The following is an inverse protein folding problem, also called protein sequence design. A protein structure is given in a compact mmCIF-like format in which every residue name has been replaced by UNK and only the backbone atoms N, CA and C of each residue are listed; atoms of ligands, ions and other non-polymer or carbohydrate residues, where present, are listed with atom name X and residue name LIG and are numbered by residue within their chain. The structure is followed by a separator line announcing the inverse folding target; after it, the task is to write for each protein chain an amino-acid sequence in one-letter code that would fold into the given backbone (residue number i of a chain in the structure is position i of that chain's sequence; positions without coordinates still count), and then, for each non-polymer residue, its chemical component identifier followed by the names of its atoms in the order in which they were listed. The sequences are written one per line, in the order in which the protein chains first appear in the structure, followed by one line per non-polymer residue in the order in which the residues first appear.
data_IF_885573085344
#
_entry.id   IF_885573085344
#
_cell.length_a   1.000
_cell.length_b   1.000
_cell.length_c   1.000
_cell.angle_alpha   90.00
_cell.angle_beta   90.00
_cell.angle_gamma   90.00
#
_symmetry.space_group_name_H-M   'P 1'
#
loop_
_entity.id
_entity.type
_entity.pdbx_description
1 polymer ?
#
# COMPACT_ATOMS: atom_id res chain seq x y z
N UNK A 1 32.61 -36.92 -54.38
CA UNK A 1 34.19 -37.02 -54.57
C UNK A 1 34.60 -35.56 -53.68
N UNK A 2 34.93 -36.03 -52.14
CA UNK A 2 35.74 -36.23 -52.23
C UNK A 2 36.18 -34.95 -51.58
N UNK A 3 37.14 -34.11 -50.53
CA UNK A 3 37.25 -34.32 -49.33
C UNK A 3 37.75 -33.20 -48.07
N UNK A 4 36.88 -33.22 -46.92
CA UNK A 4 37.28 -33.89 -45.52
C UNK A 4 38.88 -32.95 -45.80
N UNK A 5 39.13 -31.99 -44.66
CA UNK A 5 39.95 -33.05 -43.13
C UNK A 5 40.55 -31.92 -42.30
N UNK A 6 40.24 -31.83 -41.41
CA UNK A 6 40.66 -31.95 -39.67
C UNK A 6 41.63 -30.28 -39.73
N UNK A 7 41.10 -29.83 -38.19
CA UNK A 7 41.32 -30.12 -36.69
C UNK A 7 42.98 -30.44 -36.74
N UNK A 8 43.92 -29.17 -35.54
CA UNK A 8 44.19 -29.42 -34.99
C UNK A 8 44.51 -28.50 -33.97
N UNK A 9 44.92 -29.07 -33.05
CA UNK A 9 44.17 -28.68 -31.40
C UNK A 9 45.84 -28.58 -30.70
N UNK A 10 45.42 -28.28 -29.43
CA UNK A 10 46.37 -28.71 -28.20
C UNK A 10 46.93 -27.12 -28.00
N UNK A 11 47.49 -26.89 -26.48
CA UNK A 11 47.45 -27.38 -25.17
C UNK A 11 47.92 -25.76 -24.35
N UNK A 12 47.34 -25.28 -22.79
CA UNK A 12 46.67 -26.18 -21.55
C UNK A 12 46.73 -25.23 -20.23
N UNK A 13 46.59 -26.22 -19.34
CA UNK A 13 47.30 -25.89 -17.85
C UNK A 13 45.54 -24.92 -17.14
N UNK A 14 44.93 -25.35 -16.57
CA UNK A 14 45.00 -25.49 -14.79
C UNK A 14 44.03 -25.86 -14.01
N UNK A 15 43.83 -26.92 -13.13
CA UNK A 15 43.19 -27.83 -12.78
C UNK A 15 43.12 -26.91 -11.16
N UNK A 16 41.79 -26.81 -11.01
CA UNK A 16 41.49 -26.50 -9.73
C UNK A 16 40.12 -27.87 -8.80
N UNK A 17 40.52 -28.16 -8.48
CA UNK A 17 39.74 -29.45 -7.50
C UNK A 17 38.95 -29.01 -7.01
N UNK A 18 38.03 -29.45 -6.75
CA UNK A 18 36.61 -28.90 -5.62
C UNK A 18 36.99 -30.12 -4.46
N UNK A 19 37.50 -30.05 -3.42
CA UNK A 19 36.94 -30.86 -1.75
C UNK A 19 35.71 -30.54 -1.51
N UNK A 20 35.14 -31.54 -1.00
CA UNK A 20 33.74 -31.32 -0.72
C UNK A 20 34.22 -31.09 0.97
N UNK A 21 33.69 -29.94 1.43
CA UNK A 21 33.67 -29.36 2.91
C UNK A 21 32.67 -30.15 3.91
N UNK A 22 33.29 -30.58 4.43
CA UNK A 22 32.97 -31.62 5.64
C UNK A 22 31.96 -30.71 6.77
N UNK A 23 30.92 -30.71 7.15
CA UNK A 23 29.83 -30.39 7.98
C UNK A 23 30.92 -30.30 9.27
N UNK A 24 31.36 -29.32 9.89
CA UNK A 24 31.68 -29.37 11.44
C UNK A 24 30.55 -28.93 12.25
N UNK A 25 29.78 -29.37 13.46
CA UNK A 25 28.94 -29.20 14.11
C UNK A 25 29.62 -27.91 15.23
N UNK A 26 29.69 -26.70 15.07
CA UNK A 26 29.75 -26.50 16.69
C UNK A 26 28.85 -26.70 17.67
N UNK A 27 29.44 -26.89 18.81
CA UNK A 27 28.50 -27.03 20.25
C UNK A 27 28.36 -25.83 20.65
N UNK A 28 27.39 -25.04 20.46
CA UNK A 28 26.87 -23.83 21.39
C UNK A 28 27.04 -24.46 22.93
N UNK A 29 28.19 -23.73 23.94
CA UNK A 29 27.76 -23.60 25.27
C UNK A 29 26.96 -22.96 26.16
N UNK A 30 25.81 -22.92 26.92
CA UNK A 30 24.98 -22.35 27.50
C UNK A 30 25.81 -21.33 28.35
N UNK A 31 25.73 -20.18 28.72
CA UNK A 31 25.89 -18.98 29.40
C UNK A 31 25.85 -19.32 31.21
N UNK A 32 26.69 -18.92 32.16
CA UNK A 32 26.56 -19.67 33.16
C UNK A 32 25.97 -18.83 33.83
N UNK A 33 24.99 -19.56 34.95
CA UNK A 33 23.77 -18.97 35.74
C UNK A 33 24.49 -17.90 36.87
N UNK A 34 24.10 -16.46 36.65
CA UNK A 34 23.75 -15.65 37.46
C UNK A 34 23.28 -15.64 38.75
N UNK A 35 23.66 -15.83 40.00
CA UNK A 35 22.84 -16.48 41.05
C UNK A 35 22.65 -15.19 41.98
N UNK A 36 21.10 -14.21 41.04
CA UNK A 36 21.08 -12.64 42.13
C UNK A 36 21.37 -13.13 43.79
N UNK A 37 22.39 -12.51 44.52
CA UNK A 37 22.11 -12.50 45.70
C UNK A 37 20.91 -11.35 46.48
N UNK A 38 20.17 -11.82 47.12
CA UNK A 38 19.03 -11.21 47.94
C UNK A 38 19.72 -10.41 49.28
N UNK A 39 20.61 -9.06 48.65
CA UNK A 39 20.61 -8.45 50.18
C UNK A 39 19.30 -7.86 50.77
N UNK A 40 18.75 -8.53 52.04
CA UNK A 40 17.52 -7.85 52.91
C UNK A 40 18.09 -6.62 53.61
N UNK A 41 17.63 -5.48 52.67
CA UNK A 41 17.83 -4.28 53.74
C UNK A 41 16.91 -4.20 54.81
N UNK A 42 16.91 -4.19 56.07
CA UNK A 42 16.26 -3.83 56.77
C UNK A 42 15.73 -2.36 57.15
N UNK A 43 14.66 -1.99 57.02
CA UNK A 43 14.14 -1.11 57.40
C UNK A 43 13.55 0.13 58.53
N UNK A 44 14.38 0.65 58.92
CA UNK A 44 14.02 0.98 60.32
C UNK A 44 12.50 1.74 60.52
N UNK A 45 12.27 2.11 61.83
CA UNK A 45 10.60 2.12 61.73
C UNK A 45 10.44 3.45 61.76
N UNK A 46 9.30 3.87 60.66
CA UNK A 46 9.47 5.33 60.48
C UNK A 46 7.95 6.07 61.88
N UNK A 47 8.95 7.26 62.39
CA UNK A 47 8.73 8.27 63.62
C UNK A 47 7.24 8.42 62.13
N UNK A 48 5.77 8.52 63.15
CA UNK A 48 4.67 9.05 63.23
C UNK A 48 4.79 10.46 63.81
N UNK A 49 4.77 11.13 63.16
CA UNK A 49 5.31 12.78 63.83
C UNK A 49 4.75 13.61 62.31
N UNK A 50 3.82 14.51 62.58
CA UNK A 50 3.13 15.46 61.67
C UNK A 50 2.78 15.74 60.37
N UNK A 51 2.34 14.60 59.86
CA UNK A 51 1.25 14.60 58.41
C UNK A 51 -0.04 16.20 58.46
N UNK A 52 0.08 17.15 58.63
CA UNK A 52 -1.16 18.22 58.42
C UNK A 52 -1.00 19.17 57.66
N UNK A 53 0.10 19.57 57.20
CA UNK A 53 0.57 21.04 56.25
C UNK A 53 1.05 20.98 54.89
N UNK A 54 1.31 19.82 55.03
CA UNK A 54 1.88 19.59 53.24
C UNK A 54 0.71 18.79 52.51
N UNK A 55 -0.55 19.64 51.90
CA UNK A 55 -1.71 19.20 51.13
C UNK A 55 -1.77 20.01 50.29
N UNK A 56 -1.71 21.26 50.42
CA UNK A 56 -1.94 22.58 49.42
C UNK A 56 -1.03 23.16 48.68
N UNK A 57 0.36 22.68 48.90
CA UNK A 57 1.56 23.14 48.20
C UNK A 57 1.98 21.66 47.11
N UNK A 58 1.89 20.74 47.28
CA UNK A 58 1.65 20.02 46.22
C UNK A 58 0.61 19.62 45.11
N UNK A 59 -0.37 20.16 45.12
CA UNK A 59 -1.78 20.43 44.35
C UNK A 59 -1.24 21.71 43.06
N UNK A 60 -0.18 22.90 43.70
CA UNK A 60 -0.27 23.96 42.79
C UNK A 60 1.24 23.94 41.79
N UNK A 61 2.07 22.51 42.72
CA UNK A 61 3.18 22.21 42.17
C UNK A 61 2.99 21.26 41.20
N UNK A 62 1.92 20.65 41.01
CA UNK A 62 1.30 19.19 40.43
C UNK A 62 0.76 20.19 39.05
N UNK A 63 -0.05 20.89 39.29
CA UNK A 63 -0.50 21.83 38.02
C UNK A 63 0.64 22.56 37.46
N UNK A 64 1.60 23.40 38.10
CA UNK A 64 2.68 23.86 37.23
C UNK A 64 3.38 23.02 36.42
N UNK A 65 3.67 21.62 36.72
CA UNK A 65 4.69 20.86 36.17
C UNK A 65 4.02 20.17 35.05
N UNK A 66 2.60 19.91 35.10
CA UNK A 66 1.59 19.49 33.93
C UNK A 66 1.54 21.01 33.06
N UNK A 67 1.74 21.97 33.02
CA UNK A 67 1.78 23.10 32.17
C UNK A 67 3.35 23.56 31.44
N UNK A 68 4.43 22.73 32.23
CA UNK A 68 5.74 22.56 31.58
C UNK A 68 5.23 21.56 30.94
N UNK A 69 5.07 20.43 30.67
CA UNK A 69 5.02 19.56 29.39
C UNK A 69 4.27 20.49 28.38
N UNK A 70 4.90 21.49 27.51
CA UNK A 70 4.50 21.94 26.31
C UNK A 70 4.11 20.80 25.46
N UNK A 71 3.38 20.95 24.49
CA UNK A 71 3.09 19.92 23.50
C UNK A 71 4.11 19.43 22.72
N UNK A 72 4.16 18.44 22.89
CA UNK A 72 5.18 17.59 22.18
C UNK A 72 4.76 17.33 21.15
N UNK A 73 5.46 17.96 20.21
CA UNK A 73 5.83 17.60 18.67
C UNK A 73 4.92 16.40 18.46
N UNK A 74 3.98 16.15 17.88
CA UNK A 74 3.91 14.41 17.36
C UNK A 74 5.09 13.98 16.73
N UNK A 75 5.28 12.90 17.10
CA UNK A 75 6.23 12.34 16.56
C UNK A 75 5.95 11.91 15.03
N UNK A 76 6.44 12.15 14.22
CA UNK A 76 6.35 11.69 12.40
C UNK A 76 5.93 10.27 12.86
N UNK A 77 5.01 10.10 12.24
CA UNK A 77 4.95 7.93 11.92
C UNK A 77 5.07 8.16 10.63
N UNK A 78 6.05 6.93 10.76
CA UNK A 78 6.05 6.02 9.21
C UNK A 78 5.12 5.46 8.79
N UNK A 79 4.77 5.31 8.29
CA UNK A 79 3.35 4.28 7.03
C UNK A 79 3.90 3.73 5.92
N UNK A 80 3.69 2.47 5.77
CA UNK A 80 3.63 1.66 4.11
C UNK A 80 2.55 1.84 3.88
N UNK A 81 1.73 2.51 2.22
CA UNK A 81 1.05 1.70 2.11
C UNK A 81 0.82 1.29 1.01
N UNK A 82 -0.46 0.35 1.09
CA UNK A 82 -0.55 -0.54 -0.33
C UNK A 82 -0.99 0.11 -1.15
N UNK A 83 -1.40 -0.44 -2.99
CA UNK A 83 -2.23 0.48 -3.65
C UNK A 83 -3.56 -0.60 -3.34
N UNK A 84 -4.42 0.11 -4.03
CA UNK A 84 -5.56 -0.67 -3.35
C UNK A 84 -6.45 -0.30 -5.00
N UNK A 85 -5.69 -0.01 -5.73
CA UNK A 85 -6.10 -0.47 -7.00
C UNK A 85 -4.70 -0.30 -8.15
N UNK A 86 -4.86 -1.39 -9.24
CA UNK A 86 -3.79 -1.48 -10.45
C UNK A 86 -4.49 -1.51 -12.10
N UNK A 87 -3.88 -1.44 -12.98
CA UNK A 87 -3.84 -1.73 -13.99
C UNK A 87 -2.91 -1.19 -15.04
N UNK A 88 -2.72 -2.25 -15.93
CA UNK A 88 -2.15 -2.12 -16.79
C UNK A 88 -2.91 -1.48 -18.63
N UNK A 89 -2.62 -0.46 -18.73
CA UNK A 89 -3.21 -0.08 -20.55
C UNK A 89 -2.34 0.21 -21.28
N UNK A 90 -2.64 -0.37 -22.82
CA UNK A 90 -2.38 -0.76 -23.79
C UNK A 90 -2.88 0.19 -24.85
N UNK A 91 -1.65 0.32 -25.35
CA UNK A 91 -2.25 1.40 -26.52
C UNK A 91 -2.74 0.83 -27.83
N UNK A 92 -1.53 -0.96 -27.92
CA UNK A 92 -2.10 -1.60 -28.82
C UNK A 92 -3.39 -2.72 -29.24
N UNK A 93 -3.98 -2.35 -27.73
CA UNK A 93 -4.90 -3.60 -27.33
C UNK A 93 -6.15 -2.25 -26.66
N UNK A 94 -6.33 -1.25 -27.45
CA UNK A 94 -7.01 0.01 -26.43
C UNK A 94 -8.29 0.03 -25.43
N UNK A 95 -8.98 -1.15 -25.87
CA UNK A 95 -10.24 -1.61 -25.55
C UNK A 95 -9.70 -2.63 -24.08
N UNK A 96 -8.38 -3.13 -24.20
CA UNK A 96 -7.97 -4.16 -22.77
C UNK A 96 -7.87 -3.34 -22.01
N UNK A 97 -7.45 -3.93 -20.69
CA UNK A 97 -6.66 -3.62 -19.79
C UNK A 97 -6.18 -4.89 -19.01
N UNK A 98 -5.09 -4.96 -18.73
CA UNK A 98 -4.68 -5.82 -17.45
C UNK A 98 -5.73 -6.28 -16.24
N UNK A 99 -6.68 -5.30 -16.19
CA UNK A 99 -6.88 -5.07 -14.24
C UNK A 99 -7.47 -6.16 -13.70
N UNK A 100 -7.35 -6.58 -12.93
CA UNK A 100 -7.35 -7.70 -11.82
C UNK A 100 -6.43 -8.68 -11.87
N UNK A 101 -5.16 -8.66 -13.27
CA UNK A 101 -4.27 -9.82 -13.39
C UNK A 101 -2.77 -8.59 -12.35
N UNK A 102 -1.92 -10.28 -12.05
CA UNK A 102 -0.89 -9.51 -10.90
C UNK A 102 0.30 -9.22 -11.86
N UNK A 103 0.21 -8.64 -13.42
CA UNK A 103 1.03 -8.90 -13.87
C UNK A 103 0.99 -7.07 -14.67
N UNK A 104 1.80 -5.89 -13.89
CA UNK A 104 1.77 -4.88 -14.81
C UNK A 104 2.88 -4.88 -15.89
N UNK A 105 2.86 -4.17 -16.91
CA UNK A 105 3.46 -3.91 -18.21
C UNK A 105 3.76 -2.60 -18.26
N UNK A 106 4.79 -2.04 -18.18
CA UNK A 106 5.20 -0.78 -18.64
C UNK A 106 5.97 -1.05 -20.06
N UNK A 107 6.23 -0.37 -21.05
CA UNK A 107 6.64 -0.53 -22.10
C UNK A 107 6.35 0.51 -23.43
N UNK A 108 7.74 0.78 -24.15
CA UNK A 108 7.86 1.62 -25.11
C UNK A 108 8.59 1.32 -26.28
N UNK A 109 8.04 0.83 -27.18
CA UNK A 109 8.52 0.19 -28.67
C UNK A 109 8.44 1.30 -29.69
N UNK A 110 10.10 1.77 -29.71
CA UNK A 110 9.84 3.01 -30.93
C UNK A 110 9.74 2.64 -32.29
N UNK A 111 9.72 0.98 -32.92
CA UNK A 111 9.75 0.94 -33.97
C UNK A 111 8.61 1.22 -34.69
N UNK A 112 8.06 1.52 -35.81
CA UNK A 112 7.45 2.18 -36.99
C UNK A 112 6.33 1.05 -37.23
N UNK A 113 6.20 -0.42 -36.89
CA UNK A 113 5.15 -1.22 -37.07
C UNK A 113 4.67 -1.61 -36.13
N UNK A 114 4.61 -0.84 -34.78
CA UNK A 114 4.14 -1.12 -33.49
C UNK A 114 3.52 -0.45 -32.39
N UNK A 115 4.56 0.98 -32.28
CA UNK A 115 4.70 2.00 -31.47
C UNK A 115 3.32 1.64 -29.85
N UNK A 116 4.22 0.58 -29.48
CA UNK A 116 3.83 0.01 -27.78
C UNK A 116 4.07 0.88 -26.87
N UNK A 117 3.21 1.93 -26.38
CA UNK A 117 2.95 2.08 -25.49
C UNK A 117 2.26 1.45 -24.14
N UNK A 118 2.90 0.85 -23.32
CA UNK A 118 2.17 0.54 -21.88
C UNK A 118 2.31 1.20 -20.78
N UNK A 119 1.45 1.61 -20.41
CA UNK A 119 1.23 1.97 -18.96
C UNK A 119 0.66 1.89 -17.64
N UNK A 120 1.38 1.87 -16.64
CA UNK A 120 0.80 1.15 -15.28
C UNK A 120 0.17 2.26 -14.53
N UNK A 121 -0.88 1.88 -14.00
CA UNK A 121 -1.94 2.85 -13.18
C UNK A 121 -1.79 2.24 -11.76
N UNK A 122 -1.22 2.98 -10.98
CA UNK A 122 -1.38 2.60 -9.42
C UNK A 122 -1.89 3.64 -8.43
N UNK A 123 -2.94 3.20 -7.69
CA UNK A 123 -3.91 3.71 -7.02
C UNK A 123 -3.70 3.92 -5.22
N UNK A 124 -3.47 4.55 -4.96
CA UNK A 124 -3.44 4.94 -3.10
C UNK A 124 -4.18 5.54 -2.40
N UNK A 125 -4.89 4.92 -1.45
CA UNK A 125 -5.53 5.84 -0.23
C UNK A 125 -4.90 6.46 0.45
N UNK A 126 -5.16 7.89 0.15
CA UNK A 126 -4.75 8.63 1.53
C UNK A 126 -5.49 9.18 2.63
N UNK A 127 -6.55 8.53 2.43
CA UNK A 127 -7.48 8.39 3.63
C UNK A 127 -7.10 8.89 5.06
N UNK A 128 -6.91 9.93 5.74
CA UNK A 128 -6.64 9.90 7.21
C UNK A 128 -4.47 10.22 6.75
N UNK A 129 -4.22 10.03 5.76
CA UNK A 129 -2.67 10.97 5.61
C UNK A 129 -3.02 12.43 5.13
N UNK A 130 -2.11 13.08 6.12
CA UNK A 130 -2.27 14.82 6.35
C UNK A 130 -0.58 15.15 6.55
N UNK A 131 -0.48 16.40 5.75
CA UNK A 131 1.22 16.95 6.37
C UNK A 131 2.16 15.97 5.95
N UNK A 132 2.35 15.28 4.92
CA UNK A 132 3.78 14.44 4.58
C UNK A 132 4.87 15.14 4.52
N UNK A 133 5.69 14.45 5.14
CA UNK A 133 7.36 15.13 5.59
C UNK A 133 8.00 14.40 4.88
N UNK A 134 7.96 13.27 4.06
CA UNK A 134 8.98 12.96 3.43
C UNK A 134 8.05 11.49 2.88
N UNK A 135 8.43 10.96 1.77
CA UNK A 135 7.83 10.10 0.84
C UNK A 135 8.70 9.23 -0.12
N UNK A 136 9.14 7.80 -0.18
CA UNK A 136 9.34 6.85 -1.05
C UNK A 136 8.40 5.96 -1.49
N UNK A 137 8.29 6.16 -3.06
CA UNK A 137 7.83 5.16 -3.97
C UNK A 137 8.43 4.37 -4.10
N UNK A 138 8.56 2.81 -3.99
CA UNK A 138 9.34 2.01 -4.40
C UNK A 138 8.41 0.80 -4.94
N UNK A 139 8.78 0.36 -6.14
CA UNK A 139 8.80 -1.31 -6.79
C UNK A 139 9.69 -1.93 -7.27
N UNK A 140 9.28 -3.50 -7.24
CA UNK A 140 10.31 -4.05 -7.88
C UNK A 140 10.08 -4.49 -9.09
N UNK A 141 11.39 -4.65 -9.61
CA UNK A 141 11.86 -5.32 -11.39
C UNK A 141 11.77 -6.25 -11.10
N UNK A 142 11.37 -6.97 -12.43
CA UNK A 142 11.16 -8.52 -12.74
C UNK A 142 12.02 -8.57 -13.74
N UNK A 143 13.65 -10.02 -13.61
CA UNK A 143 14.31 -10.55 -14.74
C UNK A 143 13.66 -10.37 -15.63
N UNK A 144 14.06 -10.11 -16.99
CA UNK A 144 13.53 -10.44 -18.23
C UNK A 144 14.65 -9.83 -19.33
N UNK A 145 15.17 -8.57 -19.03
CA UNK A 145 15.95 -8.19 -20.38
C UNK A 145 17.10 -7.26 -19.87
N UNK A 146 18.43 -6.93 -20.56
CA UNK A 146 18.95 -6.40 -20.17
C UNK A 146 19.77 -4.66 -19.98
N UNK A 147 18.90 -4.06 -20.40
CA UNK A 147 18.31 -2.50 -20.78
C UNK A 147 17.33 -2.23 -20.69
N UNK A 148 17.05 -1.57 -18.70
CA UNK A 148 15.99 -0.55 -19.01
C UNK A 148 17.01 0.88 -18.60
N UNK A 149 16.14 1.90 -19.94
CA UNK A 149 16.39 3.10 -20.05
C UNK A 149 16.53 3.94 -19.01
N UNK A 150 14.83 3.86 -18.08
CA UNK A 150 14.46 4.29 -16.76
C UNK A 150 12.80 4.14 -16.85
N UNK A 151 12.77 4.50 -15.70
CA UNK A 151 11.22 4.82 -15.89
C UNK A 151 10.75 6.41 -15.13
N UNK A 152 9.95 6.97 -16.16
CA UNK A 152 9.17 8.45 -15.41
C UNK A 152 8.16 7.88 -14.47
N UNK A 153 7.69 8.67 -13.22
CA UNK A 153 6.39 8.25 -12.71
C UNK A 153 5.94 10.10 -12.87
N UNK A 154 4.20 10.04 -12.96
CA UNK A 154 3.61 10.64 -12.96
C UNK A 154 2.63 10.55 -11.87
N UNK A 155 2.57 11.43 -11.04
CA UNK A 155 1.31 11.95 -10.82
C UNK A 155 0.34 12.16 -11.39
N UNK A 156 -1.27 11.77 -11.54
CA UNK A 156 -2.24 11.81 -11.78
C UNK A 156 -3.11 13.04 -11.27
N UNK A 157 -3.17 13.95 -11.78
CA UNK A 157 -4.04 15.50 -11.64
C UNK A 157 -5.49 15.48 -11.59
N UNK A 158 -6.21 15.69 -10.36
CA UNK A 158 -7.82 15.73 -10.25
C UNK A 158 -8.13 16.93 -11.18
N UNK A 159 -8.56 17.02 -12.34
CA UNK A 159 -8.77 18.31 -13.33
C UNK A 159 -9.64 17.33 -14.20
N UNK A 160 -10.33 18.52 -14.52
CA UNK A 160 -11.54 18.00 -15.32
C UNK A 160 -11.06 17.23 -16.71
N UNK A 161 -11.46 16.13 -17.14
CA UNK A 161 -11.11 15.70 -18.39
C UNK A 161 -9.93 14.68 -17.95
N UNK A 162 -9.29 14.34 -16.97
CA UNK A 162 -8.57 13.06 -16.41
C UNK A 162 -9.33 11.87 -16.29
N UNK A 163 -8.60 10.79 -16.11
CA UNK A 163 -9.76 9.83 -15.43
C UNK A 163 -9.94 9.92 -13.95
N UNK A 164 -10.63 9.93 -13.41
CA UNK A 164 -11.16 9.79 -12.09
C UNK A 164 -10.17 9.09 -11.15
N UNK A 165 -10.03 9.55 -10.03
CA UNK A 165 -9.29 8.94 -9.53
C UNK A 165 -9.70 7.47 -8.69
N UNK A 166 -11.24 7.42 -8.50
CA UNK A 166 -12.30 6.29 -8.11
C UNK A 166 -12.02 5.32 -9.48
N UNK A 167 -11.01 5.38 -10.21
CA UNK A 167 -11.41 4.16 -11.34
C UNK A 167 -11.32 2.86 -11.29
N UNK A 168 -11.81 1.86 -11.41
CA UNK A 168 -11.83 0.84 -11.17
C UNK A 168 -11.13 -0.09 -12.06
N UNK A 169 -10.44 -1.44 -11.68
CA UNK A 169 -9.26 -1.89 -12.35
C UNK A 169 -9.76 -2.31 -13.49
N UNK A 170 -10.99 -2.74 -14.19
CA UNK A 170 -12.25 -3.38 -14.76
C UNK A 170 -12.07 -2.66 -15.61
N UNK A 171 -12.28 -1.03 -15.90
CA UNK A 171 -12.91 0.25 -16.51
C UNK A 171 -12.10 0.95 -17.20
N UNK A 172 -10.80 1.12 -16.62
CA UNK A 172 -9.66 2.02 -17.37
C UNK A 172 -8.63 1.08 -18.13
N UNK A 173 -8.48 1.93 -19.33
CA UNK A 173 -8.28 1.30 -20.32
C UNK A 173 -7.46 2.09 -21.45
N UNK A 174 -6.84 1.92 -22.49
CA UNK A 174 -6.04 3.26 -23.20
C UNK A 174 -7.42 4.27 -23.59
N UNK A 175 -8.36 3.33 -23.89
CA UNK A 175 -9.65 4.57 -24.58
C UNK A 175 -10.33 4.70 -23.93
N UNK A 176 -10.44 4.56 -22.52
CA UNK A 176 -11.01 5.00 -21.16
C UNK A 176 -10.38 5.96 -20.66
N UNK A 177 -8.44 6.22 -20.57
CA UNK A 177 -8.17 7.34 -20.22
C UNK A 177 -8.29 8.73 -20.25
N UNK A 178 -8.46 9.82 -19.71
CA UNK A 178 -9.14 11.10 -19.57
C UNK A 178 -7.79 11.76 -20.64
N UNK A 179 -7.59 12.94 -19.98
CA UNK A 179 -6.77 13.71 -21.25
C UNK A 179 -5.19 13.97 -20.56
N UNK A 180 -4.64 12.51 -19.55
CA UNK A 180 -3.55 12.42 -18.79
C UNK A 180 -2.99 11.71 -20.15
N UNK A 181 -3.76 11.12 -20.99
CA UNK A 181 -3.02 10.30 -22.20
C UNK A 181 -3.73 10.98 -22.87
N UNK A 182 -2.45 11.92 -24.15
CA UNK A 182 -2.72 12.56 -25.25
C UNK A 182 -2.76 11.73 -26.30
N UNK A 183 -4.03 10.87 -26.34
CA UNK A 183 -4.25 9.95 -27.59
C UNK A 183 -4.16 10.80 -28.57
N UNK A 184 -3.20 10.90 -29.58
CA UNK A 184 -2.97 11.90 -30.76
C UNK A 184 -3.90 10.66 -31.59
N UNK A 185 -4.09 9.65 -31.21
CA UNK A 185 -4.48 8.41 -32.26
C UNK A 185 -3.64 7.72 -33.40
N UNK A 186 -2.69 7.65 -33.07
CA UNK A 186 -1.73 7.22 -33.99
C UNK A 186 -0.97 6.52 -33.03
N UNK A 187 -1.04 5.00 -33.07
CA UNK A 187 -0.57 3.73 -31.79
C UNK A 187 0.84 3.79 -32.52
N UNK A 188 1.39 4.55 -33.07
CA UNK A 188 3.08 5.04 -33.33
C UNK A 188 4.09 5.62 -32.28
N UNK A 189 3.37 6.33 -32.37
CA UNK A 189 3.92 7.50 -31.66
C UNK A 189 3.99 7.32 -30.30
N UNK A 190 4.97 8.31 -29.20
CA UNK A 190 5.32 8.07 -28.09
C UNK A 190 4.30 9.09 -27.05
N UNK A 191 2.80 8.93 -26.67
CA UNK A 191 2.07 9.83 -25.68
C UNK A 191 2.86 10.59 -24.32
N UNK A 192 3.42 9.54 -23.54
CA UNK A 192 4.59 10.03 -22.54
C UNK A 192 5.44 9.55 -22.40
N UNK A 193 6.83 10.95 -22.61
CA UNK A 193 8.15 10.72 -22.65
C UNK A 193 8.72 12.22 -22.45
N UNK A 194 10.01 11.57 -22.38
CA UNK A 194 10.77 12.96 -21.86
C UNK A 194 10.87 14.19 -23.11
N UNK A 195 10.21 13.83 -23.82
CA UNK A 195 9.51 15.49 -24.47
C UNK A 195 8.85 16.04 -24.81
N UNK A 196 8.21 15.88 -23.33
CA UNK A 196 8.17 17.06 -22.07
C UNK A 196 6.00 17.04 -22.43
N UNK A 197 5.25 16.55 -23.65
CA UNK A 197 3.85 16.63 -24.24
C UNK A 197 3.05 16.58 -22.99
N UNK A 198 3.31 16.31 -21.72
CA UNK A 198 2.44 16.07 -20.63
C UNK A 198 1.63 17.29 -20.54
N UNK A 199 0.77 17.56 -20.61
CA UNK A 199 0.12 19.49 -20.37
C UNK A 199 0.28 19.31 -18.74
N UNK A 200 0.95 19.96 -18.67
CA UNK A 200 1.37 20.41 -16.90
C UNK A 200 0.24 20.33 -16.05
N UNK A 201 -1.22 20.74 -16.46
CA UNK A 201 -2.35 20.88 -15.93
C UNK A 201 -3.06 19.33 -15.88
N UNK A 202 -2.42 18.07 -16.53
CA UNK A 202 -2.87 17.00 -16.46
C UNK A 202 -2.11 16.11 -15.64
N UNK A 203 -1.03 15.91 -15.65
CA UNK A 203 0.18 14.95 -15.13
C UNK A 203 1.30 16.14 -14.14
N UNK A 204 1.44 15.84 -13.36
CA UNK A 204 2.86 16.09 -12.16
C UNK A 204 4.12 14.83 -12.23
N UNK A 205 5.20 15.94 -12.41
CA UNK A 205 6.17 14.76 -12.84
C UNK A 205 6.63 14.25 -11.58
N UNK A 206 6.70 13.28 -11.11
CA UNK A 206 7.34 12.93 -9.81
C UNK A 206 8.73 12.42 -9.65
N UNK A 207 9.30 11.58 -10.63
CA UNK A 207 11.07 11.93 -11.06
C UNK A 207 10.94 10.95 -11.94
N UNK A 208 12.26 10.51 -12.41
CA UNK A 208 12.69 9.72 -13.37
C UNK A 208 14.08 8.65 -12.87
N UNK A 209 12.98 7.08 -12.69
CA UNK A 209 14.51 6.62 -12.29
C UNK A 209 15.61 6.45 -13.27
N UNK A 210 16.74 6.34 -12.74
CA UNK A 210 18.06 5.83 -13.45
C UNK A 210 18.12 4.77 -13.39
N UNK A 211 17.87 4.03 -15.33
CA UNK A 211 17.60 3.06 -15.97
C UNK A 211 18.96 2.11 -15.34
N UNK A 212 18.79 0.81 -14.43
CA UNK A 212 19.60 0.12 -14.15
C UNK A 212 20.12 -1.15 -14.93
N UNK A 213 21.44 -0.44 -15.89
CA UNK A 213 22.09 -1.25 -16.40
C UNK A 213 23.04 -2.98 -15.92
N UNK A 214 22.55 -4.19 -15.94
CA UNK A 214 22.40 -5.25 -14.95
C UNK A 214 22.24 -5.93 -13.56
N UNK A 215 20.75 -5.56 -13.40
CA UNK A 215 20.05 -5.28 -11.76
C UNK A 215 19.97 -6.76 -12.36
N UNK A 216 19.86 -7.49 -10.80
CA UNK A 216 19.48 -8.44 -10.61
C UNK A 216 18.17 -8.45 -10.33
N UNK A 217 17.21 -9.86 -10.44
CA UNK A 217 15.84 -9.87 -10.39
C UNK A 217 15.46 -9.65 -8.86
N UNK A 218 14.19 -8.08 -8.69
CA UNK A 218 13.58 -8.43 -7.32
C UNK A 218 14.35 -7.17 -6.73
N UNK A 219 15.43 -6.26 -7.21
CA UNK A 219 15.94 -5.64 -7.07
C UNK A 219 14.80 -4.19 -7.08
N UNK A 220 14.62 -3.22 -5.71
CA UNK A 220 13.76 -2.35 -5.92
C UNK A 220 14.57 -1.11 -6.66
N UNK A 221 13.46 -0.65 -7.15
CA UNK A 221 13.24 0.80 -7.58
C UNK A 221 13.14 1.58 -6.56
N UNK A 222 13.53 2.82 -6.59
CA UNK A 222 12.89 4.05 -5.41
C UNK A 222 12.70 5.35 -6.08
N UNK A 223 11.81 6.19 -5.92
CA UNK A 223 11.37 7.28 -6.32
C UNK A 223 11.24 8.13 -5.09
N UNK A 224 11.93 9.22 -5.18
CA UNK A 224 12.16 9.98 -3.73
C UNK A 224 12.80 8.70 -2.87
N UNK A 225 13.30 9.70 -1.48
CA UNK A 225 14.25 8.94 -0.54
C UNK A 225 14.13 9.33 0.77
N UNK A 226 13.15 8.80 1.89
CA UNK A 226 13.65 8.45 2.84
C UNK A 226 14.67 7.64 3.09
N UNK A 227 15.48 6.62 2.31
CA UNK A 227 16.18 5.48 2.20
C UNK A 227 17.50 5.91 2.01
N UNK A 228 17.35 6.80 0.42
CA UNK A 228 19.04 7.01 -0.46
C UNK A 228 18.87 8.39 -0.36
N UNK A 229 18.09 9.07 0.54
CA UNK A 229 18.42 10.66 0.27
C UNK A 229 17.90 11.75 -0.80
N UNK A 230 17.68 11.31 -1.84
CA UNK A 230 16.92 11.65 -3.44
C UNK A 230 15.82 12.33 -2.92
N UNK A 231 16.16 13.82 -3.92
CA UNK A 231 15.24 14.71 -4.19
C UNK A 231 13.78 14.18 -3.96
N UNK A 232 13.09 14.32 -2.95
CA UNK A 232 10.86 13.85 -3.03
C UNK A 232 10.48 15.18 -3.25
N UNK A 233 10.83 15.98 -3.00
CA UNK A 233 9.66 17.38 -2.97
C UNK A 233 8.57 17.53 -4.02
N UNK A 234 9.14 16.94 -5.09
CA UNK A 234 7.53 16.66 -6.34
C UNK A 234 6.80 15.81 -5.68
N UNK A 235 7.14 14.85 -5.15
CA UNK A 235 6.59 13.58 -5.07
C UNK A 235 5.43 13.68 -3.42
N UNK A 236 6.46 14.83 -2.27
CA UNK A 236 5.65 15.23 -1.04
C UNK A 236 4.24 16.06 -1.43
N UNK A 237 5.26 17.22 -2.43
CA UNK A 237 3.88 17.72 -2.97
C UNK A 237 2.88 17.81 -3.84
N UNK A 238 3.14 16.23 -4.37
CA UNK A 238 2.04 15.82 -4.99
C UNK A 238 0.99 14.96 -4.22
N UNK A 239 1.49 14.57 -3.16
CA UNK A 239 0.80 13.61 -2.17
C UNK A 239 0.17 14.25 -1.58
N UNK A 240 0.80 15.65 -1.07
CA UNK A 240 0.11 16.66 -0.03
C UNK A 240 -1.08 17.36 -0.79
N UNK A 241 -1.13 17.38 -2.06
CA UNK A 241 -2.16 18.11 -3.20
C UNK A 241 -3.21 17.18 -3.14
N UNK A 242 -3.02 15.40 -2.56
CA UNK A 242 -3.83 14.49 -2.59
C UNK A 242 -4.68 13.96 -1.19
N UNK A 243 -3.93 14.81 -0.32
CA UNK A 243 -4.28 14.74 1.06
C UNK A 243 -5.76 14.51 1.44
N UNK A 244 -5.87 13.24 2.30
CA UNK A 244 -7.74 12.60 2.60
C UNK A 244 -8.21 12.40 1.67
N UNK A 245 -7.61 11.84 0.29
CA UNK A 245 -7.92 11.13 -0.78
C UNK A 245 -7.22 10.04 -1.81
N UNK A 246 -7.49 10.13 -2.97
CA UNK A 246 -7.12 8.69 -3.64
C UNK A 246 -5.92 9.77 -4.70
N UNK A 247 -4.68 8.96 -4.50
CA UNK A 247 -3.56 9.03 -5.26
C UNK A 247 -3.28 8.30 -6.33
N UNK A 248 -3.18 8.79 -7.57
CA UNK A 248 -2.98 7.81 -8.79
C UNK A 248 -1.58 8.05 -9.23
N UNK A 249 -0.45 7.24 -9.38
CA UNK A 249 0.98 7.26 -9.73
C UNK A 249 0.92 6.23 -11.32
N UNK A 250 1.56 7.34 -11.92
CA UNK A 250 1.38 6.54 -13.59
C UNK A 250 3.01 6.26 -14.07
N UNK A 251 3.10 4.98 -14.28
CA UNK A 251 4.28 4.70 -14.97
C UNK A 251 4.64 4.73 -16.19
N UNK A 252 5.48 5.17 -17.27
CA UNK A 252 5.71 4.90 -18.22
C UNK A 252 7.33 5.05 -18.30
N UNK A 253 7.71 3.80 -19.45
CA UNK A 253 9.04 3.86 -20.19
C UNK A 253 9.60 5.06 -20.68
N UNK A 254 11.00 5.29 -19.95
CA UNK A 254 11.81 6.30 -20.81
C UNK A 254 12.08 6.23 -22.12
N UNK A 255 11.59 6.85 -23.37
CA UNK A 255 12.05 6.56 -24.69
C UNK A 255 13.37 7.30 -24.81
N UNK A 256 14.10 5.76 -25.31
CA UNK A 256 15.45 5.79 -25.24
C UNK A 256 16.10 4.63 -26.46
N UNK A 257 15.36 3.68 -26.48
CA UNK A 257 15.36 2.16 -27.24
C UNK A 257 14.51 1.14 -27.21
N UNK A 258 15.03 0.21 -28.01
CA UNK A 258 13.92 -1.07 -28.51
C UNK A 258 14.02 -1.42 -26.65
N UNK A 259 13.37 -1.22 -25.79
CA UNK A 259 13.07 -1.55 -24.30
C UNK A 259 11.97 -2.63 -24.18
N UNK A 260 12.41 -3.79 -23.39
CA UNK A 260 11.40 -5.05 -23.51
C UNK A 260 10.79 -4.16 -21.88
N UNK A 261 9.44 -4.49 -21.80
CA UNK A 261 8.84 -4.02 -21.22
C UNK A 261 9.38 -4.26 -19.69
N UNK A 262 9.24 -3.50 -18.42
CA UNK A 262 9.08 -3.41 -16.80
C UNK A 262 7.81 -4.41 -16.58
N UNK A 263 7.94 -5.34 -16.04
CA UNK A 263 7.25 -6.08 -15.49
C UNK A 263 7.28 -5.91 -13.63
N UNK A 264 6.25 -5.93 -13.52
CA UNK A 264 5.65 -5.98 -12.22
C UNK A 264 4.51 -6.98 -11.69
N UNK A 265 5.26 -8.09 -11.38
CA UNK A 265 4.45 -9.22 -11.35
C UNK A 265 3.98 -9.45 -9.77
N UNK A 266 3.25 -10.28 -9.37
CA UNK A 266 2.77 -10.86 -8.01
C UNK A 266 3.13 -12.42 -8.19
N UNK A 267 4.07 -12.81 -8.90
CA UNK A 267 3.90 -14.37 -8.69
C UNK A 267 4.86 -15.27 -7.66
N UNK A 268 3.92 -15.85 -7.28
CA UNK A 268 4.00 -16.99 -5.62
C UNK A 268 5.53 -17.13 -5.37
N UNK A 269 6.49 -17.43 -6.51
CA UNK A 269 7.42 -18.46 -6.50
C UNK A 269 8.64 -17.61 -6.61
N UNK A 270 8.78 -15.91 -6.82
CA UNK A 270 10.04 -14.90 -6.74
C UNK A 270 9.59 -13.54 -5.85
N UNK A 271 10.07 -12.96 -4.77
CA UNK A 271 10.16 -12.25 -3.82
C UNK A 271 9.46 -10.90 -4.40
N UNK A 272 8.99 -10.59 -5.63
CA UNK A 272 8.92 -9.00 -6.44
C UNK A 272 7.68 -8.76 -5.59
N UNK A 273 8.03 -7.76 -4.17
CA UNK A 273 6.70 -7.26 -3.74
C UNK A 273 6.39 -6.12 -4.68
N UNK A 274 4.70 -6.07 -4.35
CA UNK A 274 4.06 -5.19 -4.82
C UNK A 274 4.56 -3.76 -4.68
N UNK A 275 4.11 -2.55 -5.74
CA UNK A 275 4.81 -1.50 -5.43
C UNK A 275 4.20 -1.18 -4.01
N UNK A 276 5.19 -0.21 -3.43
CA UNK A 276 4.62 0.54 -2.01
C UNK A 276 4.85 1.60 -2.02
N UNK A 277 4.19 2.79 -1.16
CA UNK A 277 4.54 3.99 -1.48
C UNK A 277 4.46 4.12 0.45
N UNK A 278 5.79 4.30 0.80
CA UNK A 278 6.50 4.94 2.25
C UNK A 278 5.89 6.23 2.55
N UNK A 279 5.80 6.68 3.60
CA UNK A 279 5.35 8.26 4.03
C UNK A 279 5.66 8.85 5.33
N UNK A 280 6.37 9.52 5.54
CA UNK A 280 6.49 9.99 7.42
C UNK A 280 5.14 11.12 7.05
N UNK A 281 4.22 11.56 7.91
CA UNK A 281 3.29 12.20 7.88
C UNK A 281 3.57 12.34 9.73
N UNK A 282 2.74 14.07 9.76
CA UNK A 282 2.34 14.42 11.22
C UNK A 282 1.34 13.78 11.82
N UNK A 283 0.40 12.91 11.25
CA UNK A 283 -0.62 11.75 11.59
C UNK A 283 -0.86 11.47 10.26
N UNK A 284 -1.40 9.67 10.87
CA UNK A 284 -1.39 8.89 9.72
C UNK A 284 -2.59 8.72 11.25
N UNK A 285 -3.95 9.07 10.50
CA UNK A 285 -5.22 8.03 11.33
C UNK A 285 -4.64 6.38 11.12
N UNK A 286 -4.65 5.78 12.32
CA UNK A 286 -4.85 4.74 11.69
C UNK A 286 -5.83 4.05 10.65
N UNK A 287 -5.91 4.01 9.72
CA UNK A 287 -6.20 3.95 8.36
C UNK A 287 -7.22 2.49 8.37
N UNK A 288 -7.50 1.73 9.29
CA UNK A 288 -8.14 0.38 9.43
C UNK A 288 -9.24 0.78 8.01
N UNK A 289 -9.09 0.03 7.27
CA UNK A 289 -10.32 0.07 6.02
C UNK A 289 -10.66 -1.30 5.83
N UNK A 290 -11.59 -1.76 5.92
CA UNK A 290 -12.73 -2.68 5.77
C UNK A 290 -13.38 -3.39 4.27
N UNK A 291 -12.94 -2.34 3.51
CA UNK A 291 -13.09 -2.27 2.02
C UNK A 291 -12.05 -3.65 1.32
N UNK A 292 -12.25 -4.68 1.48
CA UNK A 292 -11.12 -6.09 1.15
C UNK A 292 -11.05 -6.07 -0.31
N UNK A 293 -12.25 -5.51 -1.14
CA UNK A 293 -12.39 -5.77 -2.62
C UNK A 293 -12.62 -4.44 -3.46
N UNK A 294 -11.81 -3.47 -2.91
CA UNK A 294 -11.75 -2.14 -2.95
C UNK A 294 -12.74 -1.72 -3.76
N UNK A 295 -14.41 -2.01 -3.78
CA UNK A 295 -15.25 -1.83 -4.79
C UNK A 295 -16.02 -0.27 -4.17
N UNK A 296 -15.43 0.45 -3.22
CA UNK A 296 -15.72 1.06 -2.31
C UNK A 296 -16.85 1.55 -1.56
N UNK A 297 -16.92 0.02 -1.33
CA UNK A 297 -18.36 -0.19 0.13
C UNK A 297 -17.40 -0.74 0.83
N UNK A 298 -18.30 -1.27 2.65
CA UNK A 298 -17.88 -2.22 3.39
C UNK A 298 -19.38 -3.05 3.28
N UNK A 299 -19.17 -3.89 2.76
CA UNK A 299 -20.63 -4.46 2.72
C UNK A 299 -19.94 -6.80 2.86
N UNK A 300 -20.94 -7.39 2.42
CA UNK A 300 -20.97 -9.03 3.28
C UNK A 300 -19.95 -9.53 2.33
N UNK A 301 -19.30 -9.10 0.84
CA UNK A 301 -18.62 -8.89 0.56
C UNK A 301 -17.11 -9.28 0.65
N UNK A 302 -16.58 -8.21 1.48
CA UNK A 302 -15.71 -8.27 2.96
C UNK A 302 -15.47 -8.87 3.84
N UNK A 303 -16.62 -9.11 4.59
CA UNK A 303 -16.75 -10.08 5.08
C UNK A 303 -16.18 -11.82 4.92
N UNK A 304 -16.50 -11.73 3.53
CA UNK A 304 -16.15 -13.41 3.16
C UNK A 304 -14.97 -13.46 2.90
N UNK A 305 -14.12 -12.14 2.73
CA UNK A 305 -12.45 -12.30 2.47
C UNK A 305 -12.25 -12.33 3.63
N UNK A 306 -12.48 -11.60 5.03
CA UNK A 306 -12.17 -11.81 6.18
C UNK A 306 -12.17 -13.15 6.51
N UNK A 307 -13.60 -13.58 6.55
CA UNK A 307 -13.71 -15.09 7.49
C UNK A 307 -12.71 -15.94 6.41
N UNK A 308 -12.27 -16.18 5.13
CA UNK A 308 -11.69 -16.86 4.59
C UNK A 308 -10.28 -17.01 4.78
N UNK A 309 -9.83 -16.30 5.64
CA UNK A 309 -8.36 -15.21 5.66
C UNK A 309 -8.17 -15.56 7.20
N UNK A 310 -9.21 -15.65 8.38
CA UNK A 310 -9.15 -15.51 9.77
C UNK A 310 -8.19 -16.49 10.04
N UNK A 311 -7.00 -15.68 10.89
CA UNK A 311 -6.34 -16.32 11.39
C UNK A 311 -4.64 -16.79 10.38
N UNK A 312 -5.03 -16.15 9.70
CA UNK A 312 -3.53 -15.83 8.67
C UNK A 312 -2.20 -15.06 9.47
N UNK A 313 -1.64 -15.27 9.65
CA UNK A 313 -0.24 -14.64 9.91
C UNK A 313 0.73 -14.21 8.89
N UNK A 314 1.33 -13.54 8.02
CA UNK A 314 2.53 -13.71 7.19
C UNK A 314 2.94 -11.91 6.75
N UNK A 315 4.40 -11.89 6.75
CA UNK A 315 5.24 -10.66 6.97
C UNK A 315 4.54 -10.11 5.84
N UNK A 316 3.54 -10.04 4.99
CA UNK A 316 3.20 -9.68 3.87
C UNK A 316 1.61 -10.02 3.71
N UNK A 317 0.77 -10.03 4.43
CA UNK A 317 -0.65 -9.73 4.54
C UNK A 317 -0.89 -8.48 3.77
N UNK A 318 -2.01 -8.42 2.52
CA UNK A 318 -2.50 -7.55 1.99
C UNK A 318 -3.79 -7.22 2.76
N UNK A 319 -4.02 -5.96 2.43
CA UNK A 319 -5.61 -5.44 2.67
C UNK A 319 -6.80 -6.70 2.06
N UNK A 320 -6.28 -6.56 0.63
CA UNK A 320 -7.24 -8.01 0.02
C UNK A 320 -7.50 -9.16 0.80
N UNK A 321 -6.37 -9.45 1.81
CA UNK A 321 -6.12 -10.79 2.39
C UNK A 321 -6.96 -10.19 3.55
N UNK A 322 -8.12 -9.64 3.99
CA UNK A 322 -8.65 -9.23 5.48
C UNK A 322 -7.68 -8.44 6.54
N UNK A 323 -6.74 -8.17 5.98
CA UNK A 323 -6.37 -7.63 7.48
C UNK A 323 -6.51 -5.89 6.79
N UNK A 324 -7.42 -5.57 7.61
CA UNK A 324 -8.05 -4.21 8.23
C UNK A 324 -6.94 -2.96 8.30
N UNK A 325 -6.39 -3.67 9.49
CA UNK A 325 -5.61 -2.32 10.25
C UNK A 325 -4.23 -2.25 9.85
N UNK A 326 -3.96 -3.42 9.12
CA UNK A 326 -2.54 -3.43 8.45
C UNK A 326 -0.82 -3.79 9.55
N UNK A 327 -1.56 -5.17 10.33
CA UNK A 327 -0.58 -5.25 11.50
C UNK A 327 -0.22 -6.89 10.96
N UNK A 328 -0.60 -7.32 9.79
CA UNK A 328 0.11 -8.69 9.21
C UNK A 328 -0.57 -9.72 10.10
N UNK A 329 -1.77 -9.47 10.08
CA UNK A 329 -3.20 -10.71 11.12
C UNK A 329 -4.25 -10.22 10.77
N UNK A 330 -4.92 -11.88 10.07
CA UNK A 330 -6.49 -11.34 10.38
C UNK A 330 -6.97 -11.94 11.24
N UNK A 331 -7.00 -11.16 12.37
CA UNK A 331 -7.78 -11.62 13.68
C UNK A 331 -8.52 -10.86 14.09
N UNK A 332 -9.60 -10.57 15.46
CA UNK A 332 -10.51 -10.00 15.89
C UNK A 332 -10.74 -8.35 15.94
N UNK A 333 -9.27 -8.15 15.79
CA UNK A 333 -9.55 -6.27 15.26
C UNK A 333 -9.40 -5.94 14.01
N UNK A 334 -9.60 -7.08 13.03
CA UNK A 334 -9.95 -6.64 11.77
C UNK A 334 -11.87 -6.76 11.63
N UNK A 335 -12.08 -8.04 12.53
CA UNK A 335 -13.19 -8.41 12.63
C UNK A 335 -14.52 -6.92 13.42
N UNK A 336 -13.32 -6.25 14.32
CA UNK A 336 -14.22 -5.15 14.47
C UNK A 336 -13.83 -4.05 13.62
N UNK A 337 -12.76 -3.38 13.15
CA UNK A 337 -12.94 -3.04 11.78
C UNK A 337 -14.24 -3.02 10.61
N UNK A 338 -14.23 -4.22 10.02
CA UNK A 338 -15.29 -4.79 9.57
C UNK A 338 -16.90 -4.25 10.19
N UNK A 339 -16.92 -4.41 11.00
CA UNK A 339 -18.41 -4.26 12.21
C UNK A 339 -18.29 -2.59 12.30
N UNK A 340 -17.07 -2.14 12.62
CA UNK A 340 -17.23 -0.57 12.99
C UNK A 340 -17.61 0.11 11.45
N UNK A 341 -17.82 -0.38 9.95
CA UNK A 341 -17.58 0.02 8.42
C UNK A 341 -18.58 -0.70 8.18
N UNK A 342 -19.48 -1.27 8.69
CA UNK A 342 -20.60 -1.87 7.58
C UNK A 342 -21.82 -1.44 6.98
N UNK A 343 -21.33 -1.14 5.63
CA UNK A 343 -22.58 -0.41 5.07
C UNK A 343 -22.22 1.66 5.17
N UNK A 344 -20.86 1.87 5.51
CA UNK A 344 -20.32 2.47 4.84
C UNK A 344 -19.41 2.59 3.67
N UNK A 345 -19.60 3.63 3.15
CA UNK A 345 -18.42 4.01 1.65
C UNK A 345 -16.53 3.31 2.20
N UNK A 346 -16.32 2.62 2.01
CA UNK A 346 -15.08 2.28 2.12
C UNK A 346 -14.17 3.42 2.19
N UNK A 347 -13.20 3.81 3.45
CA UNK A 347 -12.31 4.67 3.93
C UNK A 347 -13.06 5.64 4.73
N UNK A 348 -14.20 6.40 4.33
CA UNK A 348 -15.04 7.39 4.75
C UNK A 348 -15.59 7.21 5.89
N UNK A 349 -15.35 7.45 6.91
CA UNK A 349 -15.96 7.03 8.56
C UNK A 349 -17.05 8.77 8.37
N UNK A 350 -17.84 8.69 7.28
CA UNK A 350 -18.94 9.19 7.24
C UNK A 350 -19.94 8.81 8.55
N UNK A 351 -20.25 9.17 9.53
CA UNK A 351 -20.61 9.52 10.52
C UNK A 351 -22.43 8.89 9.95
N UNK A 352 -22.24 8.11 9.43
CA UNK A 352 -23.94 7.61 9.18
C UNK A 352 -24.94 8.14 10.48
N UNK A 353 -25.57 8.79 10.81
CA UNK A 353 -26.84 8.97 11.59
C UNK A 353 -27.60 8.05 11.91
N UNK A 354 -27.24 7.18 12.88
CA UNK A 354 -27.71 5.75 13.46
C UNK A 354 -29.16 6.33 13.67
N UNK A 355 -29.59 5.87 12.23
CA UNK A 355 -31.34 5.91 12.18
C UNK A 355 -31.90 5.09 11.50
N UNK A 356 -31.19 4.65 10.56
CA UNK A 356 -32.61 2.67 10.27
C UNK A 356 -32.59 2.37 11.58
N UNK A 357 -33.21 2.49 11.65
CA UNK A 357 -33.71 1.64 12.98
C UNK A 357 -34.54 -0.01 12.34
N UNK A 358 -33.61 -0.90 12.42
CA UNK A 358 -34.11 -1.83 11.86
C UNK A 358 -35.30 -2.01 12.25
N UNK A 359 -36.63 -2.47 11.90
CA UNK A 359 -37.84 -3.06 12.54
C UNK A 359 -37.57 -3.86 13.13
N UNK A 360 -37.44 -4.09 14.56
CA UNK A 360 -36.64 -4.92 15.20
C UNK A 360 -37.96 -5.97 15.16
N UNK A 361 -37.95 -7.53 15.43
CA UNK A 361 -38.78 -8.26 15.35
C UNK A 361 -40.15 -8.36 16.24
N UNK A 362 -39.82 -7.46 17.24
CA UNK A 362 -40.51 -7.36 18.47
C UNK A 362 -42.00 -6.20 17.97
N UNK A 363 -41.26 -5.55 17.50
CA UNK A 363 -42.82 -4.12 16.89
C UNK A 363 -43.41 -4.91 16.19
N UNK A 364 -43.36 -5.94 15.44
CA UNK A 364 -44.70 -6.79 14.39
C UNK A 364 -45.16 -7.40 15.21
N UNK A 365 -44.71 -8.31 16.60
CA UNK A 365 -45.13 -8.66 17.67
C UNK A 365 -46.55 -8.38 18.75
N UNK A 366 -45.63 -6.60 18.87
CA UNK A 366 -46.23 -6.33 19.91
C UNK A 366 -47.53 -5.58 18.77
N UNK A 367 -47.57 -5.16 17.90
CA UNK A 367 -48.88 -4.80 17.10
C UNK A 367 -49.84 -5.78 16.81
N UNK A 368 -49.21 -7.00 16.25
CA UNK A 368 -50.13 -8.17 16.41
C UNK A 368 -51.00 -8.63 17.37
N UNK A 369 -49.99 -8.59 18.64
CA UNK A 369 -50.79 -8.20 19.85
C UNK A 369 -51.68 -7.51 20.68
N UNK A 370 -51.63 -6.01 20.11
CA UNK A 370 -52.01 -5.33 20.47
C UNK A 370 -53.74 -5.42 19.60
N UNK A 371 -53.71 -5.80 17.95
CA UNK A 371 -54.69 -5.77 17.28
C UNK A 371 -55.13 -6.85 18.05
N UNK A 372 -54.51 -8.27 18.26
CA UNK A 372 -55.80 -9.61 19.01
C UNK A 372 -56.45 -8.86 20.34
N UNK A 373 -55.26 -7.98 21.87
CA UNK A 373 -55.75 -7.58 22.31
C UNK A 373 -57.29 -6.51 22.40
N UNK A 374 -57.57 -5.51 21.44
CA UNK A 374 -58.53 -4.67 20.64
C UNK A 374 -59.32 -5.16 20.34
N UNK A 375 -59.61 -6.90 19.93
CA UNK A 375 -60.69 -7.53 19.48
C UNK A 375 -61.44 -8.41 20.30
N UNK A 376 -60.34 -8.49 21.54
CA UNK A 376 -60.83 -9.02 22.16
C UNK A 376 -61.90 -8.22 23.15
N UNK A 377 -61.20 -6.96 23.50
CA UNK A 377 -62.35 -6.04 24.13
C UNK A 377 -63.53 -5.19 23.67
N UNK A 378 -63.37 -5.35 22.27
CA UNK A 378 -64.23 -4.87 21.24
C UNK A 378 -65.46 -6.25 21.35
N UNK A 379 -65.41 -7.07 21.15
CA UNK A 379 -66.21 -8.82 21.95
C UNK A 379 -66.97 -8.52 23.21
N UNK A 380 -66.08 -7.80 24.64
CA UNK A 380 -66.75 -7.94 25.50
C UNK A 380 -67.89 -6.77 26.21
N UNK A 381 -68.25 -5.91 24.70
CA UNK A 381 -68.46 -4.58 24.79
C UNK A 381 -70.33 -4.51 23.99
N UNK A 382 -70.68 -5.40 23.00
CA UNK A 382 -71.78 -5.56 22.62
C UNK A 382 -72.21 -7.02 23.22
#
# INVERSE_FOLDING_TARGET
MIESVASTAMRGCCGLEFEPLSSRSIALRPPPNNTLYHARQERPPMSTSNVKFIRTSVLAAAAALIALAGPQAASAATSSLEPIGDAGVREHTPDQNNGGGNDMETRSRPNADSGRQNLAFVRFDLTGVSNVTDAEFSFAYRRGHSNISGLLAYGLNDVAGNTPQTWAESSITYNTTGAEIPGDGDPTTQDLGSTGNTGAENLWALGETSGCSGCAAGQYVTLGGLSDGTDNTELIAFLNSRAGGFATIILADTAGGEHEGIWMTSDRDDTAQWPQLYIEADAIADVSSADFDSSGLVVGADFLRLQQNLGLAEDFLVRKDGDANGDNVVDSLDMEAWQAQYGTAGGVTSSVPAGFAVPEPTAAILSIAGLIGLGIAARRRG
#
